data_IF_013696122467
#
_entry.id   IF_013696122467
#
_cell.length_a   1.000
_cell.length_b   1.000
_cell.length_c   1.000
_cell.angle_alpha   90.00
_cell.angle_beta   90.00
_cell.angle_gamma   90.00
#
_symmetry.space_group_name_H-M   'P 1'
#
loop_
_entity.id
_entity.type
_entity.pdbx_description
1 polymer ?
#
# COMPACT_ATOMS: atom_id res chain seq x y z
N UNK A 1 7.91 -24.36 13.64
CA UNK A 1 8.12 -24.08 14.72
C UNK A 1 6.81 -22.75 14.86
N UNK A 2 6.97 -23.27 16.23
CA UNK A 2 5.55 -21.91 16.85
C UNK A 2 6.09 -21.03 18.07
N UNK A 3 6.22 -19.67 17.66
CA UNK A 3 6.50 -18.58 18.71
C UNK A 3 5.52 -18.61 19.03
N UNK A 4 5.39 -19.32 20.91
CA UNK A 4 4.64 -18.36 21.58
C UNK A 4 5.15 -17.53 22.12
N UNK A 5 4.69 -16.38 22.46
CA UNK A 5 4.94 -15.28 23.23
C UNK A 5 4.42 -14.70 24.60
N UNK A 6 5.35 -14.78 25.58
CA UNK A 6 4.81 -14.67 27.07
C UNK A 6 3.96 -13.98 27.20
N UNK A 7 3.58 -12.62 26.07
CA UNK A 7 2.17 -11.60 27.04
C UNK A 7 1.15 -11.94 25.69
N UNK A 8 0.31 -11.34 26.26
CA UNK A 8 -0.73 -10.87 25.92
C UNK A 8 -0.76 -10.01 24.21
N UNK A 9 -0.91 -10.64 23.07
CA UNK A 9 -0.72 -10.20 21.83
C UNK A 9 -1.01 -11.01 20.36
N UNK A 10 -1.21 -10.77 19.89
CA UNK A 10 -2.04 -11.34 18.38
C UNK A 10 -1.16 -13.08 18.14
N UNK A 11 -1.79 -14.28 17.89
CA UNK A 11 -1.11 -15.28 17.47
C UNK A 11 -1.17 -15.20 16.29
N UNK A 12 0.15 -15.89 15.78
CA UNK A 12 -0.02 -15.69 14.26
C UNK A 12 0.88 -17.60 14.09
N UNK A 13 0.92 -18.00 12.72
CA UNK A 13 1.16 -19.41 12.59
C UNK A 13 2.17 -19.22 11.13
N UNK A 14 3.40 -19.36 11.08
CA UNK A 14 4.36 -19.56 9.95
C UNK A 14 4.63 -20.89 9.96
N UNK A 15 5.07 -21.44 8.81
CA UNK A 15 5.43 -22.58 8.50
C UNK A 15 6.17 -22.54 7.38
N UNK A 16 7.71 -22.89 7.83
CA UNK A 16 8.81 -22.96 7.15
C UNK A 16 9.14 -24.05 6.35
N UNK A 17 9.68 -24.11 5.00
CA UNK A 17 10.02 -25.29 4.52
C UNK A 17 11.36 -26.11 4.67
N UNK A 18 12.54 -24.86 4.97
CA UNK A 18 13.57 -25.48 5.29
C UNK A 18 14.53 -24.14 6.04
N UNK A 19 15.45 -24.43 6.83
CA UNK A 19 16.61 -23.38 7.75
C UNK A 19 17.12 -22.36 6.72
N UNK A 20 16.78 -22.35 5.60
CA UNK A 20 17.61 -21.59 4.84
C UNK A 20 16.56 -20.31 4.88
N UNK A 21 15.75 -20.75 4.89
CA UNK A 21 14.23 -19.59 4.89
C UNK A 21 14.52 -18.39 5.45
N UNK A 22 14.83 -18.35 7.09
CA UNK A 22 15.13 -17.66 8.18
C UNK A 22 16.39 -16.77 7.77
N UNK A 23 17.54 -17.41 7.44
CA UNK A 23 18.30 -16.62 6.47
C UNK A 23 18.08 -15.20 5.66
N UNK A 24 17.52 -15.90 4.49
CA UNK A 24 17.08 -15.36 3.42
C UNK A 24 16.28 -14.19 4.15
N UNK A 25 15.38 -14.66 4.41
CA UNK A 25 14.38 -13.47 5.44
C UNK A 25 15.10 -12.12 6.21
N UNK A 26 16.31 -12.99 6.78
CA UNK A 26 16.91 -12.02 7.79
C UNK A 26 18.01 -10.84 6.65
N UNK A 27 18.64 -11.16 5.40
CA UNK A 27 19.24 -10.66 4.66
C UNK A 27 18.19 -9.76 3.37
N UNK A 28 17.04 -10.58 3.27
CA UNK A 28 16.24 -9.79 2.42
C UNK A 28 14.54 -9.10 2.95
N UNK A 29 14.55 -8.97 3.78
CA UNK A 29 14.01 -8.00 4.68
C UNK A 29 12.08 -8.61 4.39
N UNK A 30 11.28 -7.40 4.66
CA UNK A 30 10.08 -7.95 3.74
C UNK A 30 9.60 -8.22 2.05
N UNK A 31 10.32 -7.75 1.48
CA UNK A 31 10.79 -7.99 -0.02
C UNK A 31 10.97 -9.85 0.06
N UNK A 32 11.85 -10.15 0.11
CA UNK A 32 12.17 -11.68 1.02
C UNK A 32 11.12 -12.26 1.22
N UNK A 33 11.03 -12.29 2.35
CA UNK A 33 9.51 -12.79 3.01
C UNK A 33 8.39 -13.16 1.80
N UNK A 34 8.10 -11.90 1.32
CA UNK A 34 6.49 -11.88 -0.04
C UNK A 34 6.94 -13.11 -0.75
N UNK A 35 8.54 -12.68 -1.39
CA UNK A 35 8.73 -14.01 -2.22
C UNK A 35 8.78 -15.16 -1.88
N UNK A 36 9.12 -15.25 -1.14
CA UNK A 36 9.23 -16.73 -0.34
C UNK A 36 7.54 -17.22 -0.12
N UNK A 37 6.62 -16.21 0.41
CA UNK A 37 5.41 -16.89 0.39
C UNK A 37 4.65 -17.30 -0.75
N UNK A 38 5.22 -16.41 -2.02
CA UNK A 38 4.84 -16.97 -3.50
C UNK A 38 5.37 -18.07 -4.06
N UNK A 39 6.78 -18.29 -3.91
CA UNK A 39 7.25 -19.72 -3.94
C UNK A 39 7.02 -20.53 -3.08
N UNK A 40 5.32 -20.61 -2.34
CA UNK A 40 5.15 -21.39 -1.42
C UNK A 40 6.69 -22.30 -0.16
N UNK A 41 7.52 -21.47 -0.39
CA UNK A 41 8.52 -21.78 0.71
C UNK A 41 8.39 -21.44 2.71
N UNK A 42 7.50 -20.51 2.79
CA UNK A 42 6.80 -19.95 3.74
C UNK A 42 4.89 -20.38 3.56
N UNK A 43 4.68 -20.59 4.57
CA UNK A 43 2.68 -20.48 4.50
C UNK A 43 1.92 -19.66 5.94
N UNK A 44 0.89 -19.91 6.11
CA UNK A 44 0.58 -19.43 7.31
C UNK A 44 -1.06 -19.94 7.28
N UNK A 45 -1.73 -20.60 7.86
CA UNK A 45 -3.26 -20.75 8.22
C UNK A 45 -4.09 -19.44 8.23
N UNK A 46 -3.55 -18.26 8.62
CA UNK A 46 -4.16 -16.99 8.81
C UNK A 46 -2.85 -15.99 8.46
N UNK A 47 -2.97 -15.98 7.05
CA UNK A 47 -1.92 -14.56 6.04
C UNK A 47 -2.37 -13.30 7.33
N UNK A 48 -3.71 -12.77 7.28
CA UNK A 48 -4.21 -11.49 8.26
C UNK A 48 -2.94 -11.39 9.60
N UNK A 49 -3.45 -12.63 10.28
CA UNK A 49 -2.98 -12.50 11.75
C UNK A 49 -1.54 -12.57 11.54
N UNK A 50 -0.72 -13.26 10.58
CA UNK A 50 0.76 -13.38 10.46
C UNK A 50 1.25 -11.87 10.07
N UNK A 51 0.72 -11.41 9.41
CA UNK A 51 0.70 -9.89 8.83
C UNK A 51 0.58 -8.80 10.07
N UNK A 52 -0.44 -8.71 10.88
CA UNK A 52 -0.97 -8.16 12.01
C UNK A 52 0.15 -8.37 12.67
N UNK A 53 1.11 -9.30 13.34
CA UNK A 53 2.16 -10.02 14.00
C UNK A 53 3.09 -9.09 13.77
N UNK A 54 3.21 -9.26 12.59
CA UNK A 54 4.45 -8.90 11.92
C UNK A 54 4.89 -7.25 11.76
N UNK A 55 3.56 -6.70 11.90
CA UNK A 55 3.52 -4.95 11.83
C UNK A 55 3.52 -4.36 13.13
N UNK A 56 2.85 -5.51 14.29
CA UNK A 56 3.11 -5.06 15.35
C UNK A 56 4.70 -5.17 16.23
N UNK A 57 5.38 -6.33 15.33
CA UNK A 57 7.26 -6.63 15.89
C UNK A 57 7.96 -5.87 14.76
N UNK A 58 7.45 -4.81 13.74
CA UNK A 58 8.57 -4.54 13.08
C UNK A 58 9.33 -3.37 13.75
N UNK A 59 8.84 -2.80 14.79
CA UNK A 59 10.20 -2.02 15.13
C UNK A 59 11.33 -2.67 15.73
N UNK A 60 11.18 -3.69 16.44
CA UNK A 60 11.72 -4.29 17.26
C UNK A 60 12.64 -5.31 16.08
N UNK A 61 12.29 -5.68 15.13
CA UNK A 61 13.23 -6.16 14.41
C UNK A 61 14.09 -5.23 13.45
N UNK A 62 13.74 -4.28 13.09
CA UNK A 62 14.73 -3.21 12.69
C UNK A 62 15.88 -3.14 13.66
N UNK A 63 15.67 -2.83 14.99
CA UNK A 63 16.55 -2.78 16.08
C UNK A 63 17.59 -4.02 16.38
N UNK A 64 16.90 -4.87 15.91
CA UNK A 64 17.79 -6.49 16.38
C UNK A 64 18.52 -6.72 14.81
N UNK A 65 18.00 -6.71 13.69
CA UNK A 65 18.55 -6.79 12.41
C UNK A 65 19.44 -5.26 11.89
N UNK A 66 20.69 -5.01 13.35
CA UNK A 66 21.51 -4.05 12.12
C UNK A 66 22.12 -4.25 11.31
N UNK A 67 21.71 -3.71 10.02
CA UNK A 67 21.84 -3.34 8.70
C UNK A 67 23.73 -3.56 8.48
N UNK A 68 24.37 -4.12 8.06
CA UNK A 68 26.20 -4.19 7.69
C UNK A 68 25.93 -2.93 6.98
N UNK A 69 27.64 -2.17 7.53
CA UNK A 69 27.91 -0.89 6.85
C UNK A 69 27.72 -1.09 5.47
N UNK A 70 28.23 -2.13 5.02
CA UNK A 70 28.42 -2.57 3.54
C UNK A 70 26.98 -2.88 2.77
N UNK A 71 26.33 -3.03 3.42
CA UNK A 71 24.62 -3.57 2.81
C UNK A 71 24.06 -1.99 2.80
N UNK A 72 24.48 -0.95 3.75
CA UNK A 72 23.76 0.38 3.48
C UNK A 72 24.59 1.00 2.61
N UNK A 73 25.56 0.98 2.29
CA UNK A 73 26.76 1.52 0.96
C UNK A 73 25.94 0.66 -0.82
N UNK A 74 25.67 -0.42 -0.53
CA UNK A 74 25.13 -1.12 -1.55
C UNK A 74 23.65 -0.38 -1.80
N UNK A 75 23.00 -0.47 -0.57
CA UNK A 75 21.66 -0.27 -0.79
C UNK A 75 21.49 1.40 -1.26
N UNK A 76 22.59 2.71 -0.82
CA UNK A 76 22.63 4.09 -1.11
C UNK A 76 23.07 4.29 -2.67
N UNK A 77 23.87 3.19 -3.11
CA UNK A 77 24.43 3.02 -4.85
C UNK A 77 23.03 2.90 -5.10
N UNK A 78 22.32 1.98 -4.67
CA UNK A 78 21.13 1.28 -6.01
C UNK A 78 19.79 2.36 -5.60
N UNK A 79 20.37 3.19 -4.50
CA UNK A 79 18.92 4.12 -4.66
C UNK A 79 19.55 5.58 -5.11
N UNK A 80 21.07 5.82 -5.49
CA UNK A 80 21.65 7.02 -6.38
C UNK A 80 21.05 6.71 -7.99
N UNK A 81 21.42 5.44 -8.16
CA UNK A 81 21.43 4.25 -9.98
C UNK A 81 19.97 4.74 -10.22
N UNK A 82 18.99 4.53 -9.08
CA UNK A 82 17.10 4.74 -9.47
C UNK A 82 16.68 6.43 -8.90
N UNK A 83 17.80 7.30 -9.38
CA UNK A 83 16.85 8.67 -8.60
C UNK A 83 16.31 8.77 -9.57
N UNK A 84 14.85 9.85 -9.01
CA UNK A 84 13.85 9.86 -9.69
C UNK A 84 14.26 11.10 -10.40
N UNK A 85 14.93 10.35 -11.86
CA UNK A 85 15.30 11.74 -13.29
C UNK A 85 13.32 11.79 -13.70
N UNK A 86 13.50 12.89 -14.85
CA UNK A 86 11.89 12.57 -15.42
C UNK A 86 12.02 11.03 -16.27
N UNK A 87 12.72 10.96 -16.30
CA UNK A 87 12.84 9.37 -17.50
C UNK A 87 12.66 8.24 -16.75
N UNK A 88 13.50 8.42 -15.46
CA UNK A 88 12.64 7.31 -14.50
C UNK A 88 11.90 7.74 -13.69
N UNK A 89 11.57 8.49 -13.75
CA UNK A 89 10.09 8.96 -12.60
C UNK A 89 8.52 8.13 -13.62
N UNK A 90 8.80 8.40 -15.01
CA UNK A 90 7.86 8.32 -16.38
C UNK A 90 8.01 6.58 -16.09
N UNK A 91 9.30 5.89 -16.10
CA UNK A 91 9.42 3.95 -16.20
C UNK A 91 8.54 3.47 -14.54
N UNK A 92 9.24 4.25 -13.32
CA UNK A 92 8.37 4.16 -12.27
C UNK A 92 7.24 3.89 -12.17
N UNK A 93 6.33 5.33 -12.81
CA UNK A 93 4.77 5.73 -12.96
C UNK A 93 4.20 4.20 -13.65
N UNK A 94 4.47 4.19 -14.54
CA UNK A 94 4.34 3.07 -15.70
C UNK A 94 4.35 1.67 -14.57
N UNK A 95 5.78 1.14 -14.37
CA UNK A 95 5.46 -0.13 -13.50
C UNK A 95 4.60 -0.22 -12.03
N UNK A 96 4.14 1.11 -11.61
CA UNK A 96 3.11 0.90 -10.69
C UNK A 96 1.66 1.35 -11.49
N UNK A 97 1.01 1.33 -12.83
CA UNK A 97 0.12 0.88 -13.51
C UNK A 97 0.08 -0.30 -14.38
N UNK A 98 1.38 -0.79 -14.74
CA UNK A 98 1.46 -1.86 -15.82
C UNK A 98 0.93 -3.03 -15.25
N UNK A 99 0.24 -3.05 -13.46
CA UNK A 99 -0.51 -4.15 -13.31
C UNK A 99 -2.34 -4.42 -13.81
N UNK A 100 -2.58 -3.58 -14.22
CA UNK A 100 -3.83 -3.41 -14.78
C UNK A 100 -5.04 -3.03 -14.31
N UNK A 101 -5.65 -2.47 -14.61
CA UNK A 101 -7.51 -1.80 -14.07
C UNK A 101 -7.88 -3.09 -13.56
N UNK A 102 -7.29 -4.86 -13.93
CA UNK A 102 -8.12 -5.75 -13.32
C UNK A 102 -7.29 -6.15 -12.11
N UNK A 103 -6.18 -6.30 -11.59
CA UNK A 103 -5.94 -6.21 -10.62
C UNK A 103 -5.96 -5.31 -9.69
N UNK A 104 -6.69 -4.16 -9.91
CA UNK A 104 -7.09 -2.99 -8.94
C UNK A 104 -8.21 -3.15 -8.61
N UNK A 105 -9.35 -3.95 -9.52
CA UNK A 105 -10.55 -3.89 -9.14
C UNK A 105 -10.79 -4.93 -8.36
N UNK A 106 -9.72 -6.03 -8.01
CA UNK A 106 -9.55 -6.94 -6.70
C UNK A 106 -9.89 -5.98 -5.40
N UNK A 107 -9.63 -4.96 -4.82
CA UNK A 107 -9.44 -4.07 -3.85
C UNK A 107 -9.87 -2.79 -3.73
N UNK A 108 -10.09 -2.37 -4.65
CA UNK A 108 -10.49 -0.69 -5.09
C UNK A 108 -12.14 -0.88 -5.20
N UNK A 109 -12.96 0.06 -4.81
CA UNK A 109 -14.53 -0.02 -5.25
C UNK A 109 -14.31 0.14 -6.48
N UNK A 110 -15.51 0.60 -6.72
CA UNK A 110 -15.98 0.82 -8.45
C UNK A 110 -15.44 1.79 -8.42
N UNK A 111 -15.35 3.12 -7.85
CA UNK A 111 -14.65 3.96 -8.69
C UNK A 111 -13.08 4.23 -8.72
N UNK A 112 -12.49 3.07 -8.36
CA UNK A 112 -11.01 2.87 -8.74
C UNK A 112 -10.64 3.91 -7.78
N UNK A 113 -10.94 4.32 -6.63
CA UNK A 113 -9.94 5.23 -5.97
C UNK A 113 -9.04 4.81 -5.53
N UNK A 114 -7.67 4.91 -5.80
CA UNK A 114 -6.33 4.30 -5.25
C UNK A 114 -5.74 5.65 -4.51
N UNK A 115 -6.60 6.22 -3.35
CA UNK A 115 -6.48 6.81 -2.19
C UNK A 115 -7.10 6.85 -0.81
N UNK A 116 -6.93 6.84 0.42
CA UNK A 116 -7.51 6.79 1.57
C UNK A 116 -8.86 7.36 1.75
N UNK A 117 -10.14 6.66 2.37
CA UNK A 117 -11.17 6.91 2.36
C UNK A 117 -11.59 8.17 3.62
N UNK A 118 -13.05 8.56 3.57
CA UNK A 118 -13.26 8.57 5.33
C UNK A 118 -14.46 7.97 5.14
N UNK A 119 -14.24 7.50 6.23
CA UNK A 119 -15.76 6.49 7.22
C UNK A 119 -16.04 7.34 7.89
N UNK A 120 -17.57 7.73 8.04
CA UNK A 120 -18.22 7.71 8.93
C UNK A 120 -18.73 7.05 10.72
N UNK A 121 -18.44 6.29 9.67
CA UNK A 121 -18.27 4.67 10.99
C UNK A 121 -17.73 3.77 10.77
N UNK A 122 -18.05 2.74 11.41
CA UNK A 122 -17.06 1.39 11.40
C UNK A 122 -17.88 0.49 10.46
N UNK A 123 -19.27 1.02 10.42
CA UNK A 123 -20.02 -0.19 9.29
C UNK A 123 -20.27 0.41 7.64
N UNK A 124 -19.38 1.36 7.69
CA UNK A 124 -19.55 1.95 6.19
C UNK A 124 -19.00 1.17 4.89
N UNK A 125 -19.47 1.14 4.15
CA UNK A 125 -18.89 0.26 2.89
C UNK A 125 -17.62 1.25 2.07
N UNK A 126 -16.80 0.90 1.50
CA UNK A 126 -15.31 1.48 0.94
C UNK A 126 -16.17 2.77 0.25
N UNK A 127 -17.17 2.46 -0.93
CA UNK A 127 -17.88 3.33 -1.83
C UNK A 127 -18.11 4.64 -0.88
N UNK A 128 -19.09 4.34 0.17
CA UNK A 128 -19.69 5.39 0.63
C UNK A 128 -18.44 6.12 1.56
N UNK A 129 -17.59 5.73 1.97
CA UNK A 129 -16.52 6.64 2.88
C UNK A 129 -16.01 7.39 1.27
N UNK A 130 -15.53 6.56 0.27
CA UNK A 130 -14.84 7.62 -0.83
C UNK A 130 -15.63 8.70 -1.31
N UNK A 131 -16.95 8.56 -1.16
CA UNK A 131 -18.02 9.42 -1.40
C UNK A 131 -17.88 10.48 -0.39
N UNK A 132 -17.84 9.90 1.16
CA UNK A 132 -17.42 11.27 2.12
C UNK A 132 -16.71 12.10 1.71
N UNK A 133 -14.99 11.34 1.39
CA UNK A 133 -14.29 11.81 0.98
C UNK A 133 -14.35 13.40 -0.20
N UNK A 134 -15.20 12.52 -1.09
CA UNK A 134 -14.99 13.65 -2.21
C UNK A 134 -15.78 15.18 -1.46
N UNK A 135 -17.08 14.62 -1.31
CA UNK A 135 -18.11 15.88 -0.89
C UNK A 135 -17.09 16.63 0.54
N UNK A 136 -16.57 16.18 1.34
CA UNK A 136 -15.48 16.74 2.21
C UNK A 136 -13.91 17.53 1.68
N UNK A 137 -13.57 17.12 0.20
CA UNK A 137 -12.93 17.52 -0.55
C UNK A 137 -13.55 18.71 -1.55
N UNK A 138 -14.52 18.42 -1.55
CA UNK A 138 -15.29 19.63 -2.39
C UNK A 138 -16.00 21.13 -1.20
N UNK A 139 -16.46 20.75 -0.19
CA UNK A 139 -16.92 21.42 0.70
C UNK A 139 -15.37 22.38 1.14
N UNK A 140 -14.62 21.50 1.44
CA UNK A 140 -12.89 22.35 1.61
C UNK A 140 -12.31 23.49 0.75
N UNK A 141 -12.41 23.22 -0.54
CA UNK A 141 -12.07 23.37 -1.84
C UNK A 141 -13.68 24.93 -1.48
N UNK A 142 -14.37 24.65 -1.33
CA UNK A 142 -15.80 25.85 -2.02
C UNK A 142 -15.73 25.54 -3.15
N UNK A 143 -15.61 24.40 -3.85
CA UNK A 143 -16.55 24.78 -4.90
C UNK A 143 -17.89 24.58 -5.33
N UNK A 144 -17.77 25.86 -6.58
CA UNK A 144 -19.31 25.76 -6.54
C UNK A 144 -20.03 25.80 -8.10
N UNK A 145 -21.28 25.79 -8.25
CA UNK A 145 -21.70 25.73 -9.63
C UNK A 145 -20.76 27.31 -10.55
N UNK A 146 -20.69 26.85 -11.99
CA UNK A 146 -19.76 27.55 -12.57
C UNK A 146 -18.20 28.02 -12.42
N UNK A 147 -17.92 27.08 -11.61
CA UNK A 147 -16.38 27.28 -11.49
C UNK A 147 -15.54 26.24 -12.32
N UNK A 148 -14.44 26.94 -12.54
CA UNK A 148 -13.06 26.45 -13.43
C UNK A 148 -12.42 25.86 -12.48
N UNK A 149 -12.15 23.87 -12.55
CA UNK A 149 -10.92 23.34 -11.24
C UNK A 149 -10.11 22.47 -12.52
N UNK A 150 -9.31 23.01 -11.81
CA UNK A 150 -7.92 21.54 -12.31
C UNK A 150 -7.73 20.68 -10.63
N UNK A 151 -7.84 19.61 -11.61
CA UNK A 151 -7.72 18.27 -11.02
C UNK A 151 -6.06 17.87 -11.11
N UNK A 152 -5.17 17.63 -10.26
CA UNK A 152 -3.93 17.11 -10.76
C UNK A 152 -3.55 16.17 -9.81
N UNK A 153 -3.57 14.81 -10.34
CA UNK A 153 -3.47 13.54 -10.20
C UNK A 153 -4.60 12.96 -9.74
N UNK A 154 -5.44 12.61 -11.14
CA UNK A 154 -7.02 12.46 -11.09
C UNK A 154 -7.16 10.62 -11.05
N UNK A 155 -5.89 9.94 -11.34
CA UNK A 155 -6.51 8.88 -11.07
C UNK A 155 -7.20 8.55 -12.10
N UNK A 156 -8.23 7.68 -11.75
CA UNK A 156 -8.86 7.13 -12.88
C UNK A 156 -10.51 8.01 -12.88
N UNK A 157 -9.81 9.24 -12.38
CA UNK A 157 -10.99 10.41 -12.32
C UNK A 157 -12.28 10.08 -11.47
N UNK A 158 -12.19 9.31 -10.34
CA UNK A 158 -13.45 9.63 -9.65
C UNK A 158 -14.04 10.66 -8.34
N UNK A 159 -12.89 11.66 -8.67
CA UNK A 159 -13.60 12.66 -7.76
C UNK A 159 -14.07 13.61 -8.67
N UNK A 160 -13.46 13.47 -10.25
CA UNK A 160 -13.75 14.52 -11.17
C UNK A 160 -15.28 14.11 -11.40
N UNK A 161 -15.56 12.87 -11.58
CA UNK A 161 -16.83 11.70 -12.02
C UNK A 161 -17.63 12.71 -10.73
N UNK A 162 -17.48 12.32 -9.46
CA UNK A 162 -18.82 13.09 -8.29
C UNK A 162 -18.72 14.22 -8.47
N UNK A 163 -17.82 15.09 -9.20
CA UNK A 163 -18.31 16.86 -9.03
C UNK A 163 -18.84 16.70 -10.37
N UNK A 164 -18.57 16.29 -11.73
CA UNK A 164 -19.75 16.25 -12.90
C UNK A 164 -20.95 15.84 -12.09
N UNK A 165 -21.19 14.97 -11.67
CA UNK A 165 -22.81 14.43 -10.89
C UNK A 165 -23.31 15.14 -9.95
N UNK A 166 -22.71 15.85 -9.24
CA UNK A 166 -22.73 17.54 -8.44
C UNK A 166 -23.00 18.46 -8.07
N UNK A 167 -22.14 19.14 -9.18
CA UNK A 167 -21.83 20.45 -9.76
C UNK A 167 -21.61 21.11 -10.74
N UNK A 168 -22.27 22.17 -11.56
CA UNK A 168 -22.28 22.18 -12.95
C UNK A 168 -20.74 23.39 -13.01
N UNK A 169 -20.18 22.29 -12.93
CA UNK A 169 -18.71 23.25 -13.33
C UNK A 169 -17.58 22.31 -14.37
N UNK A 170 -16.86 23.12 -15.06
CA UNK A 170 -15.68 22.79 -15.82
C UNK A 170 -14.51 22.22 -15.43
N UNK A 171 -13.91 20.93 -15.77
CA UNK A 171 -13.31 20.10 -14.95
C UNK A 171 -11.99 20.00 -16.17
N UNK A 172 -10.80 20.49 -15.27
CA UNK A 172 -9.37 19.87 -16.52
C UNK A 172 -8.52 18.93 -15.46
#
# INVERSE_FOLDING_TARGET
MCIRDSKYGPHAHLKIADNNVIKEIIHGGSVKFAELYMDKRISSKNLTSLMHYCALNNDQAEETFKISFLKYLHNKFLHFKNRNTKIQAKKNISYHYDLGNQFYRYWLDKSMTYSSAIFSNQYDKLELAQKNKYKKLAELSNIKNGDTILEIGCGWGGFSEFLANNYSCKIT
#
